data_IF_426904395671
#
_entry.id   IF_426904395671
#
_cell.length_a   1.000
_cell.length_b   1.000
_cell.length_c   1.000
_cell.angle_alpha   90.00
_cell.angle_beta   90.00
_cell.angle_gamma   90.00
#
_symmetry.space_group_name_H-M   'P 1'
#
loop_
_entity.id
_entity.type
_entity.pdbx_description
1 polymer ?
#
# COMPACT_ATOMS: atom_id res chain seq x y z
N UNK A 1 -11.88 -42.87 36.70
CA UNK A 1 -11.99 -41.70 36.16
C UNK A 1 -10.53 -41.67 35.11
N UNK A 2 -10.73 -41.25 33.76
CA UNK A 2 -9.99 -41.23 32.92
C UNK A 2 -9.18 -39.83 32.90
N UNK A 3 -7.71 -39.73 32.76
CA UNK A 3 -7.02 -38.45 33.17
C UNK A 3 -7.79 -37.35 32.03
N UNK A 4 -7.59 -35.71 32.46
CA UNK A 4 -8.15 -34.76 31.47
C UNK A 4 -7.71 -34.83 30.20
N UNK A 5 -6.53 -34.65 29.51
CA UNK A 5 -5.45 -35.16 28.44
C UNK A 5 -6.19 -36.54 27.51
N UNK A 6 -6.40 -37.33 28.10
CA UNK A 6 -6.71 -38.43 27.35
C UNK A 6 -8.43 -38.04 27.63
N UNK A 7 -9.26 -37.48 28.42
CA UNK A 7 -10.38 -37.76 27.98
C UNK A 7 -10.88 -36.36 26.58
N UNK A 8 -10.32 -35.23 26.28
CA UNK A 8 -9.81 -34.17 25.58
C UNK A 8 -9.33 -35.38 24.08
N UNK A 9 -8.42 -35.81 23.98
CA UNK A 9 -7.87 -36.60 22.74
C UNK A 9 -9.11 -37.45 22.14
N UNK A 10 -9.43 -38.37 23.27
CA UNK A 10 -10.80 -39.15 22.95
C UNK A 10 -12.14 -38.39 22.29
N UNK A 11 -12.61 -37.10 23.49
CA UNK A 11 -13.36 -36.44 22.74
C UNK A 11 -13.02 -35.80 21.19
N UNK A 12 -12.03 -35.64 20.91
CA UNK A 12 -11.31 -34.61 19.76
C UNK A 12 -11.51 -35.56 18.63
N UNK A 13 -10.84 -36.90 18.77
CA UNK A 13 -11.02 -38.10 18.17
C UNK A 13 -12.61 -38.58 17.66
N UNK A 14 -13.16 -38.25 18.37
CA UNK A 14 -14.74 -38.70 18.49
C UNK A 14 -15.55 -38.11 17.52
N UNK A 15 -14.85 -36.51 17.29
CA UNK A 15 -16.14 -35.64 16.48
C UNK A 15 -15.00 -35.91 15.26
N UNK A 16 -16.36 -35.40 13.99
CA UNK A 16 -15.59 -35.34 12.38
C UNK A 16 -15.68 -33.76 12.37
N UNK A 17 -15.21 -33.05 11.58
CA UNK A 17 -14.86 -31.81 11.33
C UNK A 17 -15.71 -31.55 10.47
N UNK A 18 -16.70 -30.45 10.70
CA UNK A 18 -18.09 -29.86 9.63
C UNK A 18 -16.39 -29.97 8.29
N UNK A 19 -17.06 -29.93 7.10
CA UNK A 19 -16.31 -29.74 6.11
C UNK A 19 -16.91 -29.39 4.50
N UNK A 20 -18.45 -28.93 4.90
CA UNK A 20 -19.57 -28.34 4.38
C UNK A 20 -18.97 -27.08 4.00
N UNK A 21 -18.64 -26.42 3.00
CA UNK A 21 -19.15 -25.01 2.26
C UNK A 21 -19.63 -24.05 1.82
N UNK A 22 -20.10 -23.07 1.95
CA UNK A 22 -20.61 -21.91 1.47
C UNK A 22 -20.71 -20.89 1.06
N UNK A 23 -20.71 -19.94 0.00
CA UNK A 23 -20.73 -18.90 -0.20
C UNK A 23 -21.39 -18.04 0.50
N UNK A 24 -20.81 -17.30 1.06
CA UNK A 24 -21.58 -15.97 1.52
C UNK A 24 -21.10 -14.49 1.20
N UNK A 25 -22.02 -13.40 0.78
CA UNK A 25 -21.43 -12.18 0.93
C UNK A 25 -20.53 -11.51 2.36
N UNK A 26 -19.61 -10.91 1.98
CA UNK A 26 -18.24 -10.90 2.98
C UNK A 26 -19.34 -10.03 4.71
N UNK A 27 -20.06 -9.49 4.26
CA UNK A 27 -20.99 -8.56 5.50
C UNK A 27 -21.32 -10.11 6.25
N UNK A 28 -21.84 -11.24 5.63
CA UNK A 28 -21.81 -12.34 6.84
C UNK A 28 -20.91 -13.26 6.94
N UNK A 29 -19.72 -12.85 6.59
CA UNK A 29 -18.76 -14.19 6.60
C UNK A 29 -17.97 -13.40 8.18
N UNK A 30 -18.06 -11.99 8.57
CA UNK A 30 -17.31 -12.28 9.83
C UNK A 30 -18.53 -13.26 11.19
N UNK A 31 -17.07 -13.88 11.75
CA UNK A 31 -17.25 -14.45 12.84
C UNK A 31 -17.38 -15.76 12.20
N UNK A 32 -17.59 -16.13 10.82
CA UNK A 32 -17.49 -17.72 10.40
C UNK A 32 -15.72 -18.25 10.18
N UNK A 33 -15.54 -19.62 10.01
CA UNK A 33 -14.53 -20.17 9.84
C UNK A 33 -14.36 -19.83 7.72
N UNK A 34 -12.69 -19.71 7.49
CA UNK A 34 -12.90 -18.93 6.07
C UNK A 34 -12.58 -20.98 5.31
N UNK A 35 -12.93 -20.72 4.43
CA UNK A 35 -13.40 -22.67 3.43
C UNK A 35 -12.09 -22.52 2.75
N UNK A 36 -11.38 -21.67 2.16
CA UNK A 36 -10.32 -21.56 1.48
C UNK A 36 -9.39 -20.20 2.04
N UNK A 37 -8.03 -20.37 1.14
CA UNK A 37 -7.18 -19.54 1.34
C UNK A 37 -7.05 -18.24 0.77
N UNK A 38 -7.45 -16.87 1.24
CA UNK A 38 -7.44 -15.55 0.80
C UNK A 38 -6.22 -15.06 0.24
N UNK A 39 -6.04 -14.51 -1.20
CA UNK A 39 -4.62 -14.22 -1.93
C UNK A 39 -5.19 -12.73 -2.54
N UNK A 40 -4.04 -12.09 -2.35
CA UNK A 40 -3.98 -10.89 -2.89
C UNK A 40 -4.50 -10.36 -4.40
N UNK A 41 -5.44 -9.90 -4.89
CA UNK A 41 -5.56 -9.81 -5.89
C UNK A 41 -5.01 -8.50 -6.76
N UNK A 42 -4.34 -7.90 -6.09
CA UNK A 42 -4.09 -6.65 -6.34
C UNK A 42 -2.60 -6.25 -5.57
N UNK A 43 -2.00 -5.35 -6.00
CA UNK A 43 -0.86 -5.01 -4.72
C UNK A 43 -1.23 -3.46 -4.37
N UNK A 44 -0.67 -3.91 -3.07
CA UNK A 44 -1.09 -2.30 -2.03
C UNK A 44 0.36 -1.82 -1.72
N UNK A 45 0.36 -0.25 -1.70
CA UNK A 45 -0.23 0.50 -2.73
C UNK A 45 -0.01 -0.34 -4.12
N UNK A 46 -1.12 0.16 -5.07
CA UNK A 46 -1.13 -0.25 -6.60
C UNK A 46 -0.40 0.30 -7.55
N UNK A 47 0.79 1.37 -7.36
CA UNK A 47 1.76 1.90 -8.12
C UNK A 47 2.85 2.83 -7.10
N UNK A 48 3.90 2.84 -7.42
CA UNK A 48 4.53 3.64 -6.49
C UNK A 48 4.02 5.11 -6.66
N UNK A 49 3.75 5.70 -4.96
CA UNK A 49 2.85 6.96 -5.02
C UNK A 49 4.02 7.80 -3.88
N UNK A 50 3.60 8.92 -3.93
CA UNK A 50 4.11 10.13 -2.69
C UNK A 50 3.12 9.48 -1.98
N UNK A 51 3.95 9.46 -0.32
CA UNK A 51 3.76 9.67 0.96
C UNK A 51 3.28 11.10 1.51
N UNK A 52 3.60 11.99 0.65
CA UNK A 52 3.76 13.33 0.99
C UNK A 52 3.63 14.30 0.23
N UNK A 53 2.86 15.78 0.32
CA UNK A 53 2.86 16.95 -0.39
C UNK A 53 4.26 17.37 -0.82
N UNK A 54 4.46 17.72 -1.83
CA UNK A 54 5.81 18.41 -2.23
C UNK A 54 6.26 18.19 -3.56
N UNK A 55 7.79 17.83 -3.92
CA UNK A 55 8.09 18.06 -5.66
C UNK A 55 8.67 16.36 -5.96
N UNK A 56 8.13 15.59 -6.57
CA UNK A 56 8.74 14.46 -7.60
C UNK A 56 10.14 14.85 -8.31
N UNK A 57 11.06 14.72 -7.57
CA UNK A 57 12.27 14.78 -8.76
C UNK A 57 13.31 14.02 -8.70
N UNK A 58 14.56 14.19 -9.35
CA UNK A 58 15.62 13.42 -9.41
C UNK A 58 16.78 13.98 -8.44
N UNK A 59 16.89 13.15 -7.92
CA UNK A 59 17.89 13.19 -5.96
C UNK A 59 18.97 13.69 -6.89
N UNK A 60 19.55 13.50 -8.03
CA UNK A 60 21.12 14.17 -8.37
C UNK A 60 21.23 15.62 -8.20
N UNK A 61 19.55 15.88 -8.86
CA UNK A 61 19.35 17.27 -9.45
C UNK A 61 19.88 18.27 -8.09
N UNK A 62 19.26 17.81 -6.95
CA UNK A 62 19.22 18.34 -5.71
C UNK A 62 20.53 18.20 -4.95
N UNK A 63 21.62 17.35 -5.50
CA UNK A 63 22.93 16.81 -4.54
C UNK A 63 23.55 18.82 -3.86
N UNK A 64 23.81 18.56 -2.83
CA UNK A 64 24.65 19.99 -2.04
C UNK A 64 23.18 20.81 -1.75
N UNK A 65 22.02 21.10 -1.72
CA UNK A 65 20.80 21.71 -1.61
C UNK A 65 20.37 22.09 -0.37
N UNK A 66 20.79 22.60 -0.02
CA UNK A 66 20.24 23.98 1.45
C UNK A 66 20.57 25.43 1.43
N UNK A 67 19.23 25.39 2.71
CA UNK A 67 19.19 26.75 2.61
C UNK A 67 19.84 28.50 2.10
N UNK A 68 21.74 27.95 2.46
CA UNK A 68 22.01 29.09 2.31
C UNK A 68 22.84 28.46 0.45
N UNK A 69 22.36 27.43 -0.13
CA UNK A 69 22.62 27.21 -1.49
C UNK A 69 21.48 26.31 -2.21
N UNK A 70 20.46 26.81 -2.26
CA UNK A 70 19.06 26.69 -2.99
C UNK A 70 19.76 26.00 -4.40
N UNK A 71 18.37 25.11 -4.82
CA UNK A 71 18.46 24.76 -5.95
C UNK A 71 17.64 25.27 -6.75
N UNK A 72 17.57 25.38 -7.67
CA UNK A 72 16.01 26.18 -8.65
C UNK A 72 16.20 25.23 -9.76
N UNK A 73 14.31 24.18 -9.63
CA UNK A 73 14.08 23.61 -10.44
C UNK A 73 12.92 24.11 -11.40
N UNK A 74 12.44 23.61 -12.42
CA UNK A 74 11.52 24.27 -13.04
C UNK A 74 10.27 23.30 -12.61
N UNK A 75 9.18 23.76 -12.63
CA UNK A 75 8.10 22.93 -12.44
C UNK A 75 7.22 23.09 -13.58
N UNK A 76 6.91 21.69 -14.12
CA UNK A 76 6.61 21.65 -15.55
C UNK A 76 5.17 20.72 -15.36
N UNK A 77 4.60 20.18 -14.42
CA UNK A 77 3.11 19.38 -14.25
C UNK A 77 3.21 19.86 -12.28
N UNK A 78 1.63 19.33 -12.25
CA UNK A 78 0.94 18.90 -11.05
C UNK A 78 0.21 18.19 -11.27
N UNK A 79 0.48 17.05 -10.10
CA UNK A 79 -0.39 15.91 -10.35
C UNK A 79 -0.76 15.53 -8.70
N UNK A 80 -2.19 15.69 -8.66
CA UNK A 80 -3.13 15.10 -7.03
C UNK A 80 -3.52 14.18 -7.23
N UNK A 81 -3.66 13.26 -6.33
CA UNK A 81 -3.96 12.36 -5.96
C UNK A 81 -5.18 11.59 -6.73
N UNK A 82 -5.19 10.66 -7.58
CA UNK A 82 -6.25 10.53 -8.68
C UNK A 82 -5.79 10.53 -10.04
N UNK A 83 -5.28 11.42 -10.00
CA UNK A 83 -4.56 12.05 -11.16
C UNK A 83 -3.35 11.46 -11.74
N UNK A 84 -2.89 11.38 -12.72
CA UNK A 84 -1.52 11.08 -13.51
C UNK A 84 -0.83 12.13 -14.66
N UNK A 85 0.48 11.98 -14.86
CA UNK A 85 0.79 13.12 -15.65
C UNK A 85 1.40 12.14 -16.96
N UNK A 86 1.85 12.39 -18.34
CA UNK A 86 2.47 11.65 -18.82
C UNK A 86 3.74 12.32 -19.07
N UNK A 87 3.69 13.45 -18.95
CA UNK A 87 5.30 14.37 -19.15
C UNK A 87 6.84 13.13 -17.96
N UNK A 88 7.57 13.40 -18.90
CA UNK A 88 8.94 12.69 -17.78
C UNK A 88 9.61 13.98 -17.44
N UNK A 89 10.37 13.62 -16.27
CA UNK A 89 11.09 14.72 -15.81
C UNK A 89 12.15 14.42 -16.13
N UNK A 90 12.92 15.50 -16.86
CA UNK A 90 14.34 15.66 -17.17
C UNK A 90 15.13 16.10 -16.17
N UNK A 91 16.56 16.94 -16.31
CA UNK A 91 17.15 17.13 -15.64
C UNK A 91 16.89 18.56 -15.25
N UNK A 92 17.27 19.00 -14.16
CA UNK A 92 16.97 20.34 -13.18
C UNK A 92 15.09 20.73 -13.71
N UNK A 93 14.65 19.48 -13.99
CA UNK A 93 12.69 19.56 -13.93
C UNK A 93 11.87 19.16 -12.33
N UNK A 94 11.05 18.97 -12.17
CA UNK A 94 10.15 19.08 -10.96
C UNK A 94 8.98 18.92 -11.80
N UNK A 95 8.19 17.73 -10.78
CA UNK A 95 6.57 17.58 -11.08
C UNK A 95 5.91 17.87 -9.28
N UNK A 96 5.24 19.31 -9.23
CA UNK A 96 4.22 19.15 -7.69
C UNK A 96 3.43 17.93 -7.79
N UNK A 97 3.71 17.62 -6.48
CA UNK A 97 2.66 16.33 -6.35
C UNK A 97 2.05 15.90 -5.05
N UNK A 98 0.78 15.52 -4.89
CA UNK A 98 0.15 15.63 -3.83
C UNK A 98 0.21 14.12 -3.19
N UNK A 99 0.10 14.24 -1.54
CA UNK A 99 0.04 12.80 -1.07
C UNK A 99 -0.85 11.54 -1.65
N UNK A 100 -0.46 10.33 -1.83
CA UNK A 100 -0.87 9.56 -2.44
C UNK A 100 -0.71 9.62 -4.36
N UNK A 101 -0.47 10.59 -4.60
CA UNK A 101 -0.53 10.53 -6.56
C UNK A 101 0.99 9.69 -6.48
N UNK A 102 0.34 9.42 -7.88
CA UNK A 102 1.19 8.25 -8.50
C UNK A 102 2.43 8.90 -8.63
N UNK A 103 3.96 8.36 -8.47
CA UNK A 103 5.31 8.89 -9.22
C UNK A 103 5.25 9.58 -10.40
N UNK A 104 5.68 10.66 -11.00
CA UNK A 104 5.81 10.64 -12.29
C UNK A 104 6.93 9.68 -13.10
N UNK A 105 7.18 9.35 -13.89
CA UNK A 105 8.08 9.27 -14.71
C UNK A 105 10.02 10.29 -14.67
N UNK A 106 10.69 9.08 -14.36
CA UNK A 106 12.28 10.18 -14.48
C UNK A 106 12.70 10.48 -12.78
N UNK A 107 11.75 10.97 -12.17
CA UNK A 107 11.62 10.86 -10.82
C UNK A 107 11.97 9.75 -9.65
N UNK A 108 12.73 9.91 -8.73
CA UNK A 108 13.32 8.97 -7.56
C UNK A 108 13.21 9.13 -6.43
N UNK A 109 12.71 10.31 -6.13
CA UNK A 109 12.38 10.87 -4.92
C UNK A 109 11.15 12.05 -5.04
N UNK A 110 10.65 12.13 -3.65
CA UNK A 110 9.71 13.27 -2.98
C UNK A 110 10.41 14.29 -2.12
N UNK A 111 10.74 15.41 -2.38
CA UNK A 111 10.75 16.33 -1.42
C UNK A 111 9.67 17.10 -0.95
N UNK A 112 9.67 17.44 0.49
CA UNK A 112 8.24 17.65 0.62
C UNK A 112 8.50 19.36 0.87
N UNK A 113 7.22 19.82 0.33
CA UNK A 113 6.92 21.37 0.33
C UNK A 113 7.24 22.03 1.47
N UNK A 114 7.13 22.03 2.31
CA UNK A 114 7.92 23.14 3.47
C UNK A 114 9.61 22.84 3.71
N UNK A 115 10.12 22.38 2.95
CA UNK A 115 11.39 22.39 2.35
C UNK A 115 11.65 23.00 1.04
N UNK A 116 10.79 24.02 0.55
CA UNK A 116 10.97 24.61 -0.83
C UNK A 116 10.15 25.98 -0.34
N UNK A 117 9.91 26.57 -1.31
CA UNK A 117 9.74 27.88 -1.48
C UNK A 117 8.04 28.09 -2.04
N UNK A 118 7.69 26.61 -2.19
CA UNK A 118 6.32 26.78 -2.51
C UNK A 118 6.44 27.05 -4.21
N UNK A 119 7.05 27.47 -4.87
CA UNK A 119 7.26 27.91 -6.47
C UNK A 119 5.98 26.87 -7.43
N UNK A 120 5.87 27.80 -8.39
CA UNK A 120 4.59 27.50 -8.76
C UNK A 120 4.98 26.52 -10.44
N UNK A 121 5.76 27.86 -11.08
CA UNK A 121 6.31 27.79 -12.45
C UNK A 121 8.17 27.01 -12.50
N UNK A 122 8.56 27.71 -10.91
CA UNK A 122 10.10 27.26 -10.41
C UNK A 122 9.90 27.13 -8.93
N UNK A 123 10.90 26.80 -8.25
CA UNK A 123 10.94 26.18 -6.93
C UNK A 123 12.38 26.03 -6.76
N UNK A 124 12.55 26.42 -5.77
CA UNK A 124 14.15 26.50 -5.14
C UNK A 124 13.71 25.05 -3.97
N UNK A 125 14.88 24.52 -3.66
CA UNK A 125 15.38 23.68 -2.90
C UNK A 125 16.01 23.86 -2.04
N UNK A 126 15.91 23.43 -0.45
CA UNK A 126 16.31 24.08 0.40
C UNK A 126 16.69 23.17 1.55
N UNK A 127 16.99 21.99 0.94
CA UNK A 127 17.26 20.42 1.27
C UNK A 127 17.78 19.22 0.43
N UNK A 128 18.39 18.51 0.60
CA UNK A 128 18.87 17.31 -0.15
C UNK A 128 18.13 16.15 0.27
N UNK A 129 17.66 15.53 -0.66
CA UNK A 129 17.04 14.28 -0.50
C UNK A 129 17.72 12.94 -0.83
N UNK A 130 17.77 11.57 -0.62
CA UNK A 130 18.63 10.61 -0.76
C UNK A 130 17.40 9.86 -1.72
N UNK A 131 18.08 8.92 -2.97
CA UNK A 131 17.62 8.31 -3.84
C UNK A 131 16.60 7.45 -3.04
N UNK A 132 15.17 7.34 -3.62
CA UNK A 132 13.99 6.85 -2.95
C UNK A 132 13.30 7.08 -1.60
N UNK A 133 14.13 7.90 -1.05
CA UNK A 133 13.36 8.97 0.08
C UNK A 133 12.42 9.45 0.06
N UNK A 134 11.30 9.91 0.53
CA UNK A 134 9.51 9.75 0.31
C UNK A 134 9.28 9.28 -0.51
N UNK A 135 9.29 7.80 -0.87
CA UNK A 135 8.70 7.24 -1.95
C UNK A 135 8.23 5.66 -1.87
N UNK A 136 7.00 5.51 -1.94
CA UNK A 136 6.08 4.25 -1.69
C UNK A 136 6.22 3.68 -2.90
N UNK A 137 6.97 2.35 -2.85
CA UNK A 137 6.80 1.50 -3.59
C UNK A 137 5.65 0.43 -3.74
N UNK A 138 5.24 0.47 -5.42
CA UNK A 138 3.71 -0.55 -5.38
C UNK A 138 4.32 -1.92 -4.86
N UNK A 139 3.22 -2.16 -4.14
CA UNK A 139 3.23 -3.41 -3.57
C UNK A 139 3.86 -3.74 -2.46
N UNK A 140 4.66 -2.44 -1.57
CA UNK A 140 5.10 -2.92 -0.17
C UNK A 140 4.60 -3.01 0.90
N UNK A 141 2.99 -3.19 1.06
CA UNK A 141 2.48 -3.32 2.18
C UNK A 141 1.99 -4.97 1.26
N UNK A 142 1.29 -4.65 0.70
CA UNK A 142 0.91 -6.29 -0.01
C UNK A 142 1.35 -6.13 -1.11
N UNK A 143 1.77 -7.59 -1.54
CA UNK A 143 2.00 -7.90 -3.21
C UNK A 143 0.64 -8.50 -3.69
N UNK A 144 0.63 -8.66 -4.93
CA UNK A 144 -0.15 -9.83 -5.38
C UNK A 144 0.16 -10.67 -5.42
N UNK A 145 -0.75 -12.01 -4.80
CA UNK A 145 -0.39 -12.92 -5.25
C UNK A 145 -0.15 -14.09 -3.69
N UNK A 146 0.60 -12.91 -2.93
CA UNK A 146 0.49 -13.29 -1.34
C UNK A 146 -0.71 -13.84 -0.67
N UNK A 147 -0.47 -14.52 -0.35
CA UNK A 147 -1.25 -15.28 1.30
C UNK A 147 -1.93 -14.41 2.14
N UNK A 148 -3.26 -13.53 2.14
CA UNK A 148 -3.31 -12.79 3.50
C UNK A 148 -4.30 -13.47 4.48
N UNK A 149 -4.83 -15.05 4.40
CA UNK A 149 -5.83 -15.36 5.48
C UNK A 149 -5.50 -16.88 4.80
N UNK A 150 -5.53 -17.68 6.08
CA UNK A 150 -5.51 -19.19 5.94
C UNK A 150 -6.38 -19.60 6.05
N UNK A 151 -6.87 -20.65 5.04
CA UNK A 151 -8.37 -21.71 5.43
C UNK A 151 -8.14 -22.22 6.65
N UNK A 152 -9.30 -22.23 7.55
CA UNK A 152 -9.29 -22.83 8.51
C UNK A 152 -9.51 -21.49 9.87
N UNK A 153 -8.90 -20.06 9.23
CA UNK A 153 -8.85 -18.98 10.25
C UNK A 153 -10.51 -18.69 10.35
N UNK A 154 -10.90 -18.02 11.76
CA UNK A 154 -11.86 -17.23 12.09
C UNK A 154 -11.80 -15.97 11.50
N UNK A 155 -13.06 -15.39 11.02
CA UNK A 155 -12.82 -14.24 10.60
C UNK A 155 -13.72 -13.03 10.93
N UNK A 156 -12.16 -12.14 11.34
CA UNK A 156 -12.36 -10.81 11.65
C UNK A 156 -12.96 -9.53 11.73
N UNK A 157 -13.28 -8.59 12.17
CA UNK A 157 -13.43 -7.49 11.32
C UNK A 157 -12.32 -6.74 10.27
N UNK A 158 -11.47 -7.33 11.07
CA UNK A 158 -9.80 -6.93 10.52
C UNK A 158 -9.77 -7.29 8.99
N UNK A 159 -10.68 -9.02 9.23
CA UNK A 159 -10.39 -9.67 8.17
C UNK A 159 -11.42 -9.37 7.03
N UNK A 160 -12.26 -8.52 7.38
CA UNK A 160 -13.44 -8.19 6.20
C UNK A 160 -12.65 -7.14 5.44
N UNK A 161 -11.94 -6.79 6.49
CA UNK A 161 -11.30 -5.37 5.81
C UNK A 161 -10.70 -5.72 4.45
N UNK A 162 -9.40 -6.80 5.49
CA UNK A 162 -8.81 -7.19 3.96
C UNK A 162 -8.99 -7.27 2.93
N UNK A 163 -10.17 -8.14 2.63
CA UNK A 163 -10.99 -9.04 2.38
C UNK A 163 -11.90 -8.10 0.87
N UNK A 164 -12.31 -7.09 1.74
CA UNK A 164 -12.72 -6.02 0.88
C UNK A 164 -12.11 -5.20 0.23
N UNK A 165 -10.24 -4.90 0.83
CA UNK A 165 -9.63 -4.48 -0.14
C UNK A 165 -9.14 -4.49 -1.14
N UNK A 166 -9.07 -6.04 -1.51
CA UNK A 166 -8.83 -6.75 -2.16
C UNK A 166 -10.04 -6.75 -3.52
N UNK A 167 -11.46 -6.49 -3.63
CA UNK A 167 -12.17 -6.26 -3.85
C UNK A 167 -12.80 -7.61 -4.33
N UNK A 168 -13.16 -8.65 -2.66
CA UNK A 168 -13.90 -9.90 -2.80
C UNK A 168 -15.76 -9.30 -2.66
N UNK A 169 -16.12 -9.79 -3.09
CA UNK A 169 -17.89 -9.51 -2.77
C UNK A 169 -18.07 -10.64 -2.00
N UNK A 170 -18.09 -12.12 -2.34
CA UNK A 170 -17.98 -12.88 -1.50
C UNK A 170 -16.58 -13.89 -0.93
N UNK A 171 -17.24 -14.67 -0.07
CA UNK A 171 -16.26 -15.54 0.42
C UNK A 171 -16.39 -17.15 0.46
N UNK A 172 -15.91 -18.05 0.26
CA UNK A 172 -16.23 -19.53 1.18
C UNK A 172 -15.64 -19.46 2.46
N UNK A 173 -17.01 -20.24 3.48
CA UNK A 173 -16.51 -20.49 4.70
C UNK A 173 -17.51 -21.44 5.17
N UNK A 174 -17.01 -22.22 5.75
CA UNK A 174 -17.43 -23.48 6.40
C UNK A 174 -19.05 -23.32 7.09
N UNK A 175 -19.94 -24.55 7.07
CA UNK A 175 -21.12 -24.06 7.42
C UNK A 175 -21.29 -24.02 8.88
#
# INVERSE_FOLDING_TARGET
GIELELAIELICDSVKSINDIEEVSIEKARGRIIGEDIIATINQPPFDRSPLDGYALRSEDITGASKKNPIKLKVIDEVCAGGYTHKEVGKNETIRIMTGAKIPKGCDCVIRQESTDYGMETVEIYQEVKHHQNYCFEGEDITKGSKLINLGEKLSYIHIGIIASMGYEKVKVIR
#
